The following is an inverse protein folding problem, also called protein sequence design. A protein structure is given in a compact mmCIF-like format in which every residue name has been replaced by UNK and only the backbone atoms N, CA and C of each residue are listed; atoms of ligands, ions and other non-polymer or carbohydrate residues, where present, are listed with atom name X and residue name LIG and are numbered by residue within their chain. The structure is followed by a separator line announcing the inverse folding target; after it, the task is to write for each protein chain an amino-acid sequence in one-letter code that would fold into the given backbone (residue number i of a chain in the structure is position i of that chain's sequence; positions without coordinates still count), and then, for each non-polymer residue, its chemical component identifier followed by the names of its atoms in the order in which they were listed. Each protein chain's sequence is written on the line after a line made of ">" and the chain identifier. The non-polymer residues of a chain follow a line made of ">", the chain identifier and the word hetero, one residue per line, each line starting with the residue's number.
data_IF_779535749029
#
_entry.id   IF_779535749029
#
_cell.length_a   1.000
_cell.length_b   1.000
_cell.length_c   1.000
_cell.angle_alpha   90.00
_cell.angle_beta   90.00
_cell.angle_gamma   90.00
#
_symmetry.space_group_name_H-M   'P 1'
#
loop_
_entity.id
_entity.type
_entity.pdbx_description
1 polymer ?
#
# COMPACT_ATOMS: atom_id res chain seq x y z
N UNK A 1 1.63 19.78 1.82
CA UNK A 1 1.54 19.87 0.35
C UNK A 1 2.31 19.70 -0.16
N UNK A 2 2.16 18.82 -1.40
CA UNK A 2 3.56 18.49 -2.07
C UNK A 2 4.10 19.65 -3.06
N UNK A 3 5.11 19.48 -2.79
CA UNK A 3 5.97 20.91 -3.63
C UNK A 3 6.02 20.82 -5.52
N UNK A 4 5.90 22.25 -5.70
CA UNK A 4 6.08 22.02 -7.27
C UNK A 4 7.30 21.14 -8.06
N UNK A 5 8.14 20.74 -7.19
CA UNK A 5 9.24 19.48 -7.69
C UNK A 5 8.82 18.30 -7.85
N UNK A 6 8.28 17.91 -6.37
CA UNK A 6 7.62 17.05 -6.13
C UNK A 6 6.43 16.83 -7.19
N UNK A 7 5.44 17.21 -6.87
CA UNK A 7 4.01 17.65 -8.15
C UNK A 7 4.83 17.12 -10.12
N UNK A 8 5.96 17.84 -10.26
CA UNK A 8 6.41 18.12 -11.21
C UNK A 8 7.18 16.20 -11.91
N UNK A 9 7.22 15.66 -11.15
CA UNK A 9 7.93 14.58 -11.09
C UNK A 9 6.78 13.23 -11.35
N UNK A 10 5.69 13.50 -10.64
CA UNK A 10 4.44 13.05 -11.04
C UNK A 10 4.03 13.13 -11.79
N UNK A 11 3.49 14.61 -12.49
CA UNK A 11 2.95 14.66 -13.65
C UNK A 11 3.74 14.54 -15.00
N UNK A 12 5.06 14.44 -15.09
CA UNK A 12 5.84 13.61 -15.61
C UNK A 12 5.82 12.14 -16.10
N UNK A 13 5.81 11.27 -14.68
CA UNK A 13 5.39 9.82 -14.71
C UNK A 13 4.05 9.65 -15.51
N UNK A 14 3.06 10.30 -14.92
CA UNK A 14 1.77 9.76 -15.20
C UNK A 14 1.53 9.90 -16.91
N UNK A 15 2.41 11.43 -17.32
CA UNK A 15 2.12 11.27 -18.64
C UNK A 15 2.97 10.46 -19.34
N UNK A 16 3.96 10.13 -19.30
CA UNK A 16 4.35 8.55 -19.61
C UNK A 16 3.65 7.67 -19.56
N UNK A 17 3.10 7.32 -18.23
CA UNK A 17 2.08 6.25 -18.09
C UNK A 17 0.83 6.00 -19.12
N UNK A 18 0.49 6.96 -19.06
CA UNK A 18 -0.83 7.25 -19.72
C UNK A 18 -0.44 7.21 -21.24
N UNK A 19 0.18 7.41 -21.88
CA UNK A 19 1.04 6.85 -23.08
C UNK A 19 0.78 5.84 -23.37
N UNK A 20 0.90 4.98 -22.52
CA UNK A 20 1.48 3.16 -22.72
C UNK A 20 -0.03 2.40 -22.35
N UNK A 21 -1.07 3.20 -21.39
CA UNK A 21 -2.24 2.61 -21.80
C UNK A 21 -2.40 1.83 -20.13
N UNK A 22 -1.32 2.11 -19.30
CA UNK A 22 -0.78 1.02 -17.84
C UNK A 22 -1.39 2.04 -17.07
N UNK A 23 -2.31 1.11 -16.27
CA UNK A 23 -3.00 1.30 -14.48
C UNK A 23 -1.92 1.67 -13.67
N UNK A 24 -1.81 2.76 -12.67
CA UNK A 24 -1.23 3.44 -11.80
C UNK A 24 -1.51 3.83 -10.84
N UNK A 25 -0.78 3.12 -9.40
CA UNK A 25 -1.53 3.39 -8.28
C UNK A 25 -0.11 3.95 -7.62
N UNK A 26 -0.12 4.73 -6.91
CA UNK A 26 0.38 5.45 -5.78
C UNK A 26 0.22 4.57 -4.53
N UNK A 27 1.81 4.27 -3.94
CA UNK A 27 1.78 3.61 -2.69
C UNK A 27 3.00 3.81 -1.36
N UNK A 28 3.17 3.07 -0.75
CA UNK A 28 3.71 3.55 0.18
C UNK A 28 3.66 4.77 1.28
N UNK A 29 5.16 5.58 0.63
CA UNK A 29 4.95 6.67 2.01
C UNK A 29 4.42 8.06 1.11
N UNK A 30 4.17 7.97 -0.09
CA UNK A 30 3.89 9.01 -0.85
C UNK A 30 2.14 8.52 -0.74
N UNK A 31 1.58 7.34 -0.86
CA UNK A 31 0.42 7.19 -0.18
C UNK A 31 -0.10 7.71 0.96
N UNK A 32 0.76 7.01 1.83
CA UNK A 32 0.11 7.76 3.44
C UNK A 32 0.48 9.28 3.80
N UNK A 33 1.46 10.21 2.84
CA UNK A 33 1.37 11.23 2.85
C UNK A 33 -0.09 11.65 2.33
N UNK A 34 -0.52 11.33 1.59
CA UNK A 34 -2.30 11.80 0.89
C UNK A 34 -3.18 11.42 1.96
N UNK A 35 -2.81 10.09 1.85
CA UNK A 35 -4.22 9.53 3.27
C UNK A 35 -4.41 10.24 4.79
N UNK A 36 -3.51 10.30 5.48
CA UNK A 36 -3.40 10.68 6.68
C UNK A 36 -2.66 12.22 6.75
N UNK A 37 -1.45 12.68 6.46
CA UNK A 37 -0.46 13.44 6.34
C UNK A 37 -1.15 14.83 5.88
N UNK A 38 -2.23 14.94 4.71
CA UNK A 38 -2.75 15.84 4.37
C UNK A 38 -4.02 16.41 5.68
N UNK A 39 -4.92 15.54 6.03
CA UNK A 39 -5.37 15.56 7.35
C UNK A 39 -5.17 15.97 8.66
N UNK A 40 -4.20 15.28 8.67
CA UNK A 40 -3.67 15.20 10.21
C UNK A 40 -2.63 16.80 10.69
N UNK A 41 -1.62 17.09 9.09
CA UNK A 41 -0.29 17.76 9.65
C UNK A 41 0.67 17.02 10.43
N UNK A 42 0.93 15.71 10.07
CA UNK A 42 1.93 15.56 11.37
C UNK A 42 2.60 14.51 9.87
N UNK A 43 3.09 14.76 8.79
CA UNK A 43 3.89 14.00 7.74
C UNK A 43 5.47 13.97 8.19
N UNK A 44 6.23 12.92 8.49
CA UNK A 44 7.67 13.09 7.73
C UNK A 44 7.47 13.10 6.33
N UNK A 45 8.76 14.00 5.68
CA UNK A 45 8.75 14.11 4.76
C UNK A 45 9.50 13.41 3.60
N UNK A 46 8.54 12.73 2.58
CA UNK A 46 9.04 11.57 1.42
C UNK A 46 10.62 12.53 0.43
N UNK A 47 11.11 11.32 0.48
CA UNK A 47 12.39 11.85 -0.07
C UNK A 47 12.32 11.00 -1.75
N UNK A 48 11.58 10.42 -1.77
CA UNK A 48 11.44 9.01 -3.22
C UNK A 48 9.48 8.84 -2.80
N UNK A 49 9.42 8.85 -4.49
CA UNK A 49 7.62 8.64 -4.66
C UNK A 49 7.60 6.91 -5.25
N UNK A 50 6.52 6.33 -4.70
CA UNK A 50 6.42 4.89 -4.31
C UNK A 50 5.43 4.60 -5.40
N UNK A 51 5.52 4.04 -6.74
CA UNK A 51 4.05 3.21 -7.55
C UNK A 51 3.82 2.54 -7.72
N UNK A 52 3.23 1.50 -8.09
CA UNK A 52 2.98 0.08 -8.50
C UNK A 52 2.10 0.52 -9.87
N UNK A 53 2.75 -0.03 -10.91
CA UNK A 53 1.79 -0.05 -12.18
C UNK A 53 1.72 -1.69 -12.83
N UNK A 54 0.31 -1.72 -12.65
CA UNK A 54 -0.18 -3.42 -13.88
C UNK A 54 0.90 -3.68 -15.31
N UNK A 55 1.09 -4.53 -15.29
CA UNK A 55 2.46 -4.52 -16.31
C UNK A 55 2.18 -6.34 -16.56
N UNK A 56 1.87 -6.60 -17.77
CA UNK A 56 1.50 -8.00 -18.27
C UNK A 56 2.92 -8.79 -18.35
N UNK A 57 3.64 -8.37 -18.79
CA UNK A 57 5.39 -9.16 -19.19
C UNK A 57 6.30 -8.40 -18.63
N UNK A 58 7.66 -9.03 -18.41
CA UNK A 58 9.02 -7.88 -18.71
C UNK A 58 9.25 -7.49 -19.31
N UNK A 59 8.84 -8.13 -20.53
CA UNK A 59 8.68 -7.27 -22.36
C UNK A 59 7.81 -5.90 -22.00
N UNK A 60 6.86 -5.88 -21.37
CA UNK A 60 6.26 -4.64 -21.63
C UNK A 60 6.33 -3.76 -20.22
N UNK A 61 7.38 -4.07 -19.26
CA UNK A 61 7.95 -3.48 -18.11
C UNK A 61 8.91 -2.88 -18.88
N UNK A 62 9.78 -3.75 -20.19
CA UNK A 62 11.15 -2.90 -20.66
C UNK A 62 10.54 -1.74 -21.31
N UNK A 63 9.40 -2.16 -22.02
CA UNK A 63 8.70 -0.95 -23.12
C UNK A 63 8.67 0.59 -22.16
N UNK A 64 8.13 0.46 -20.91
CA UNK A 64 7.48 1.88 -19.88
C UNK A 64 9.39 2.24 -19.60
N UNK A 65 10.53 0.81 -19.45
CA UNK A 65 11.73 1.84 -19.06
C UNK A 65 11.88 2.52 -20.11
N UNK A 66 11.76 2.15 -21.58
CA UNK A 66 12.80 2.60 -22.47
C UNK A 66 11.74 4.09 -22.55
N UNK A 67 10.74 4.46 -22.46
CA UNK A 67 9.62 5.38 -22.63
C UNK A 67 9.98 6.34 -21.61
N UNK A 68 10.36 6.00 -20.36
CA UNK A 68 11.19 6.93 -19.24
C UNK A 68 12.54 7.64 -19.90
N UNK A 69 13.39 6.34 -20.30
CA UNK A 69 14.78 6.77 -20.02
C UNK A 69 15.48 7.18 -21.55
N UNK A 70 15.17 6.66 -22.60
CA UNK A 70 15.41 6.56 -24.04
C UNK A 70 14.77 7.31 -25.04
N UNK A 71 13.08 8.30 -24.59
CA UNK A 71 12.63 9.07 -25.57
C UNK A 71 13.66 9.93 -26.31
N UNK A 72 13.19 10.39 -27.47
CA UNK A 72 13.83 11.71 -27.83
C UNK A 72 14.18 12.65 -26.91
N UNK A 73 13.43 12.81 -25.75
CA UNK A 73 13.64 13.95 -24.57
C UNK A 73 13.26 13.40 -23.06
N UNK A 74 14.02 12.71 -22.46
CA UNK A 74 13.70 11.32 -21.45
C UNK A 74 13.72 12.58 -20.38
N UNK A 75 12.74 11.92 -19.68
CA UNK A 75 12.25 12.28 -18.23
C UNK A 75 13.09 11.94 -17.11
N UNK A 76 13.69 11.11 -17.31
CA UNK A 76 14.14 9.96 -16.01
C UNK A 76 15.60 9.25 -16.62
N UNK A 77 16.00 9.21 -15.58
CA UNK A 77 17.31 8.56 -15.50
C UNK A 77 17.62 7.25 -15.22
N UNK A 78 18.23 5.72 -15.39
CA UNK A 78 18.03 4.63 -14.81
C UNK A 78 19.06 4.76 -13.21
N UNK A 79 18.67 4.06 -12.33
CA UNK A 79 19.92 4.12 -11.08
C UNK A 79 20.51 2.86 -10.88
N UNK A 80 21.25 2.11 -10.05
CA UNK A 80 21.86 0.98 -9.88
C UNK A 80 20.68 0.09 -9.22
N UNK A 81 19.76 0.51 -8.67
CA UNK A 81 18.63 -0.35 -8.98
C UNK A 81 17.48 -0.17 -9.30
N UNK A 82 17.36 -1.20 -9.70
CA UNK A 82 16.32 -1.58 -11.65
C UNK A 82 14.97 -1.15 -10.94
N UNK A 83 14.24 -1.19 -10.18
CA UNK A 83 12.84 -0.48 -9.73
C UNK A 83 12.80 0.86 -9.69
N UNK A 84 14.53 1.57 -9.54
CA UNK A 84 13.92 2.88 -9.02
C UNK A 84 14.78 3.72 -10.53
N UNK A 85 13.93 5.02 -10.53
CA UNK A 85 14.42 6.28 -11.35
C UNK A 85 14.38 7.01 -10.97
N UNK A 86 15.21 8.37 -11.58
CA UNK A 86 15.69 9.00 -11.22
C UNK A 86 15.26 10.77 -12.04
N UNK A 87 14.12 11.26 -11.54
CA UNK A 87 13.65 12.76 -12.36
C UNK A 87 14.82 13.48 -12.81
N UNK A 88 15.21 13.97 -13.78
CA UNK A 88 16.39 14.49 -14.87
C UNK A 88 16.08 15.49 -13.77
N UNK A 89 15.06 16.35 -14.30
CA UNK A 89 14.71 17.96 -14.04
C UNK A 89 15.26 18.32 -12.28
N UNK A 90 14.69 17.39 -11.52
CA UNK A 90 14.06 17.52 -9.80
C UNK A 90 15.02 16.87 -9.25
N UNK A 91 15.93 15.47 -9.91
CA UNK A 91 16.41 14.90 -9.18
C UNK A 91 16.18 14.04 -7.99
N UNK A 92 15.06 13.52 -7.83
CA UNK A 92 13.78 12.81 -7.06
C UNK A 92 13.74 11.98 -7.79
N UNK A 93 13.74 10.52 -6.55
CA UNK A 93 13.44 9.39 -7.02
C UNK A 93 12.23 8.59 -7.24
N UNK A 94 12.02 7.69 -8.07
CA UNK A 94 10.88 6.97 -8.21
C UNK A 94 11.12 5.77 -7.74
N UNK A 95 10.38 5.01 -7.18
CA UNK A 95 10.32 3.74 -6.83
C UNK A 95 9.26 3.11 -7.64
N UNK A 96 8.81 2.09 -9.18
CA UNK A 96 8.07 1.59 -9.69
C UNK A 96 8.33 0.12 -9.37
N UNK A 97 6.76 -0.36 -8.84
CA UNK A 97 7.14 -1.79 -8.19
C UNK A 97 5.73 -2.39 -9.51
N UNK A 98 6.12 -2.85 -10.86
CA UNK A 98 5.46 -3.79 -11.75
C UNK A 98 4.51 -4.92 -11.13
N UNK A 99 3.08 -5.03 -11.17
CA UNK A 99 2.25 -6.08 -10.47
C UNK A 99 1.29 -6.40 -11.60
N UNK A 100 0.53 -7.49 -11.35
CA UNK A 100 -0.10 -8.22 -12.59
C UNK A 100 0.10 -9.43 -13.30
N UNK A 101 -0.52 -9.45 -14.45
CA UNK A 101 -0.03 -11.17 -15.14
C UNK A 101 1.56 -11.29 -14.62
N UNK A 102 2.64 -10.17 -14.96
CA UNK A 102 3.90 -10.28 -14.80
C UNK A 102 4.27 -11.48 -13.60
N UNK A 103 3.74 -10.76 -12.71
CA UNK A 103 4.24 -11.60 -11.36
C UNK A 103 3.70 -13.39 -11.07
N UNK A 104 2.45 -13.93 -12.19
CA UNK A 104 2.16 -15.05 -12.53
C UNK A 104 2.99 -16.56 -12.53
N UNK A 105 2.59 -17.41 -12.11
CA UNK A 105 1.38 -17.92 -11.45
C UNK A 105 1.59 -17.62 -10.09
N UNK A 106 2.82 -17.44 -9.04
CA UNK A 106 3.06 -17.31 -8.04
C UNK A 106 2.90 -15.79 -7.31
N UNK A 107 2.64 -14.63 -8.04
CA UNK A 107 2.11 -13.08 -7.51
C UNK A 107 3.58 -12.94 -6.90
N UNK A 108 4.82 -13.48 -7.92
CA UNK A 108 6.10 -12.76 -7.11
C UNK A 108 7.06 -12.43 -8.91
N UNK A 109 7.79 -11.60 -8.36
CA UNK A 109 8.58 -10.90 -9.79
C UNK A 109 10.18 -11.14 -8.96
N UNK A 110 11.35 -11.30 -9.89
CA UNK A 110 12.09 -11.61 -9.67
C UNK A 110 12.87 -10.63 -10.16
N UNK A 111 13.69 -9.86 -9.53
CA UNK A 111 14.56 -8.73 -10.12
C UNK A 111 15.90 -9.23 -10.50
N UNK A 112 16.33 -9.10 -11.85
CA UNK A 112 17.99 -9.49 -12.50
C UNK A 112 18.83 -9.35 -11.80
N UNK A 113 18.59 -8.88 -10.97
CA UNK A 113 20.22 -7.93 -10.33
C UNK A 113 20.41 -8.67 -9.09
N UNK A 114 19.48 -9.10 -8.20
CA UNK A 114 19.05 -9.74 -6.78
C UNK A 114 18.79 -11.06 -6.86
N UNK A 115 17.94 -11.45 -7.74
CA UNK A 115 17.52 -12.68 -8.07
C UNK A 115 16.78 -12.97 -6.77
N UNK A 116 16.20 -12.38 -5.97
CA UNK A 116 15.30 -12.56 -4.73
C UNK A 116 13.86 -12.18 -5.32
N UNK A 117 13.19 -12.94 -4.84
CA UNK A 117 11.20 -12.80 -5.36
C UNK A 117 11.17 -12.00 -4.30
N UNK A 118 10.17 -10.95 -4.93
CA UNK A 118 9.69 -10.33 -4.69
C UNK A 118 8.24 -10.26 -4.59
N UNK A 119 7.03 -10.44 -3.42
CA UNK A 119 5.65 -10.81 -3.62
C UNK A 119 4.84 -9.11 -3.99
N UNK A 120 3.88 -9.57 -5.24
CA UNK A 120 3.21 -8.59 -5.83
C UNK A 120 1.79 -8.70 -5.19
N UNK A 121 1.35 -9.55 -4.46
CA UNK A 121 0.19 -10.08 -3.73
C UNK A 121 -0.58 -8.77 -3.12
N UNK A 122 -1.49 -8.69 -3.23
CA UNK A 122 -2.66 -7.67 -2.80
C UNK A 122 -2.31 -6.51 -3.85
N UNK A 123 -1.59 -6.03 -4.70
CA UNK A 123 -1.87 -5.36 -5.59
C UNK A 123 -2.61 -5.12 -6.50
N UNK A 124 -3.47 -6.03 -7.21
CA UNK A 124 -4.56 -6.06 -8.19
C UNK A 124 -5.90 -5.55 -7.45
N UNK A 125 -6.35 -6.23 -5.96
CA UNK A 125 -6.90 -5.86 -4.71
C UNK A 125 -6.87 -4.12 -4.56
N UNK A 126 -5.39 -3.65 -4.49
CA UNK A 126 -5.25 -2.43 -4.13
C UNK A 126 -5.74 -1.68 -5.76
N UNK A 127 -5.63 -1.76 -6.53
CA UNK A 127 -5.72 -1.43 -7.46
C UNK A 127 -7.28 -1.16 -7.97
N UNK A 128 -8.05 -2.02 -7.54
CA UNK A 128 -9.20 -2.15 -7.80
C UNK A 128 -10.08 -1.14 -6.55
N UNK A 129 -9.70 -1.08 -5.34
CA UNK A 129 -9.68 -0.07 -4.71
C UNK A 129 -9.37 1.18 -4.25
N UNK A 130 -8.26 1.41 -5.17
CA UNK A 130 -7.85 2.75 -5.07
C UNK A 130 -8.52 3.92 -5.74
N UNK A 131 -8.59 5.14 -4.74
CA UNK A 131 -9.41 6.23 -5.06
C UNK A 131 -8.88 7.24 -6.29
N UNK A 132 -9.14 8.06 -6.96
CA UNK A 132 -8.71 8.94 -7.33
C UNK A 132 -8.98 10.35 -6.48
N UNK A 133 -7.57 10.53 -6.15
CA UNK A 133 -7.07 12.24 -5.13
C UNK A 133 -6.73 12.83 -6.14
N UNK A 134 -7.24 14.02 -6.21
CA UNK A 134 -6.36 15.17 -7.05
C UNK A 134 -5.82 16.33 -6.28
N UNK A 135 -4.44 16.48 -6.75
CA UNK A 135 -3.88 17.05 -6.28
C UNK A 135 -3.11 18.16 -6.88
N UNK A 136 -3.72 19.29 -6.41
CA UNK A 136 -3.68 20.92 -7.15
C UNK A 136 -4.93 20.35 -8.54
N UNK A 137 -3.84 20.03 -10.02
CA UNK A 137 -3.95 19.81 -11.02
C UNK A 137 -4.02 18.50 -11.38
N UNK A 138 -3.57 17.81 -10.33
CA UNK A 138 -3.21 16.43 -11.06
C UNK A 138 -4.03 15.16 -10.43
N UNK A 139 -4.40 14.49 -11.27
CA UNK A 139 -5.31 13.09 -11.02
C UNK A 139 -4.66 11.74 -10.77
N UNK A 140 -4.21 11.55 -9.62
CA UNK A 140 -3.37 10.56 -9.15
C UNK A 140 -4.60 9.23 -8.74
N UNK A 141 -4.46 8.04 -9.04
CA UNK A 141 -4.99 7.09 -8.14
C UNK A 141 -4.21 6.66 -6.77
N UNK A 142 -4.78 6.65 -5.79
CA UNK A 142 -3.81 6.25 -4.99
C UNK A 142 -5.09 5.10 -3.75
N UNK A 143 -4.32 4.71 -3.17
CA UNK A 143 -4.39 2.91 -2.73
C UNK A 143 -5.46 3.59 -1.37
N UNK A 144 -6.36 2.91 -0.97
CA UNK A 144 -6.77 3.22 0.11
C UNK A 144 -6.10 2.92 1.64
N UNK A 145 -6.87 2.57 2.80
CA UNK A 145 -6.31 2.48 4.15
C UNK A 145 -6.13 0.82 3.87
N UNK A 146 -7.50 -0.10 3.75
CA UNK A 146 -7.06 -1.48 4.20
C UNK A 146 -5.92 -1.94 2.82
N UNK A 147 -6.16 -1.15 1.57
CA UNK A 147 -4.77 -1.85 0.71
C UNK A 147 -3.47 -1.30 1.57
N UNK A 148 -3.72 -0.07 2.23
CA UNK A 148 -2.00 -0.09 2.47
C UNK A 148 -1.71 -0.77 3.85
N UNK A 149 -2.36 -0.45 4.66
CA UNK A 149 -2.10 -1.65 5.71
C UNK A 149 -1.83 -3.10 5.07
N UNK A 150 -2.37 -3.89 4.39
CA UNK A 150 -2.24 -5.56 3.70
C UNK A 150 -1.13 -5.36 3.15
N UNK A 151 -0.58 -4.21 1.76
CA UNK A 151 0.82 -4.10 1.29
C UNK A 151 1.77 -3.98 1.87
N UNK A 152 1.64 -3.25 3.87
CA UNK A 152 2.37 -3.29 4.74
C UNK A 152 2.76 -4.32 5.24
N UNK A 153 2.04 -5.46 5.70
CA UNK A 153 2.14 -6.52 6.22
C UNK A 153 2.87 -7.62 5.20
N UNK A 154 2.35 -7.24 3.76
CA UNK A 154 3.78 -8.28 2.58
C UNK A 154 4.41 -7.52 2.39
N UNK A 155 4.69 -6.40 2.93
CA UNK A 155 6.22 -6.11 2.90
C UNK A 155 7.28 -6.56 3.95
N UNK A 156 6.46 -6.82 5.13
CA UNK A 156 6.82 -7.01 6.41
C UNK A 156 7.40 -8.45 6.71
N UNK A 157 6.55 -8.83 5.83
CA UNK A 157 6.65 -10.57 5.55
C UNK A 157 7.89 -11.03 4.22
N UNK A 158 8.17 -10.00 3.37
CA UNK A 158 9.02 -10.36 2.63
C UNK A 158 10.42 -9.48 3.21
N UNK A 159 10.69 -8.19 4.06
CA UNK A 159 11.55 -7.85 4.76
C UNK A 159 12.22 -8.46 6.10
N UNK A 160 11.19 -9.05 6.94
CA UNK A 160 10.90 -9.30 8.15
C UNK A 160 11.66 -8.30 8.82
N UNK A 161 12.33 -8.64 10.14
CA UNK A 161 13.21 -7.27 10.91
C UNK A 161 14.37 -6.55 9.75
N UNK A 162 14.68 -6.80 8.77
CA UNK A 162 15.43 -5.58 8.16
C UNK A 162 15.24 -4.63 8.66
N UNK A 163 14.29 -3.86 8.17
CA UNK A 163 13.28 -2.41 8.64
C UNK A 163 12.17 -2.57 9.49
N UNK A 164 11.95 -1.88 10.27
CA UNK A 164 11.08 -1.72 11.41
C UNK A 164 10.16 -0.45 11.05
N UNK A 165 10.19 -0.28 9.18
CA UNK A 165 9.55 0.77 8.89
C UNK A 165 7.97 0.49 8.45
N UNK A 166 8.11 -0.98 7.84
CA UNK A 166 6.73 -1.25 8.09
C UNK A 166 5.75 -1.72 8.97
N UNK A 167 6.63 -1.51 10.47
CA UNK A 167 5.68 -2.50 11.64
C UNK A 167 5.01 -0.74 12.13
N UNK A 168 6.31 0.46 11.82
CA UNK A 168 6.01 1.35 12.32
C UNK A 168 4.49 2.46 11.57
N UNK A 169 4.57 1.99 10.16
CA UNK A 169 3.45 1.95 9.35
C UNK A 169 2.09 1.74 9.57
N UNK A 170 2.13 0.30 10.36
CA UNK A 170 1.29 -0.23 10.54
C UNK A 170 0.67 -0.12 11.59
N UNK A 171 1.39 0.25 12.67
CA UNK A 171 0.99 0.84 14.06
C UNK A 171 0.47 2.19 14.25
N UNK A 172 0.90 3.24 13.29
CA UNK A 172 0.78 4.38 12.66
C UNK A 172 -0.34 4.23 12.34
N UNK A 173 -1.19 3.24 11.77
CA UNK A 173 -2.65 3.44 11.06
C UNK A 173 -3.54 2.67 11.63
N UNK A 174 -3.30 1.84 12.37
CA UNK A 174 -4.33 1.34 13.91
C UNK A 174 -4.01 2.04 14.15
N UNK A 175 -3.24 3.01 14.86
CA UNK A 175 -3.70 3.87 15.94
C UNK A 175 -4.05 5.72 15.58
N UNK A 176 -4.61 5.48 14.44
CA UNK A 176 -4.96 6.97 13.61
C UNK A 176 -5.78 6.98 12.73
N UNK A 177 -6.33 5.85 12.42
CA UNK A 177 -7.80 5.51 11.52
C UNK A 177 -8.47 6.11 12.65
N UNK A 178 -9.67 6.69 12.18
CA UNK A 178 -11.06 6.81 12.55
C UNK A 178 -11.86 7.41 11.78
N UNK A 179 -12.59 6.35 11.48
CA UNK A 179 -14.20 6.73 11.14
C UNK A 179 -15.43 6.46 11.99
N UNK A 180 -15.56 7.15 12.41
CA UNK A 180 -16.79 7.13 13.22
C UNK A 180 -17.80 7.39 13.01
N UNK A 181 -18.29 8.12 12.01
CA UNK A 181 -19.44 8.18 11.27
C UNK A 181 -19.47 6.57 10.56
N UNK A 182 -18.50 5.88 10.13
CA UNK A 182 -18.72 4.64 9.84
C UNK A 182 -18.93 3.62 11.41
N UNK A 183 -18.35 3.95 12.03
CA UNK A 183 -18.29 3.20 13.13
C UNK A 183 -19.78 2.59 13.86
N UNK A 184 -20.61 4.20 14.05
CA UNK A 184 -22.01 4.09 14.12
C UNK A 184 -23.07 3.27 13.26
N UNK A 185 -22.63 3.71 12.15
CA UNK A 185 -23.75 3.27 11.23
C UNK A 185 -23.36 1.45 10.87
N UNK A 186 -22.18 1.33 10.69
CA UNK A 186 -22.06 -0.24 10.54
C UNK A 186 -21.53 -1.22 11.45
N UNK A 187 -21.72 -0.61 12.58
CA UNK A 187 -21.49 -1.63 13.40
C UNK A 187 -22.44 -1.23 15.47
N UNK A 188 -23.11 -0.81 14.78
CA UNK A 188 -24.52 -0.58 15.94
C UNK A 188 -24.74 -1.67 16.53
N UNK A 189 -24.63 -3.53 15.70
CA UNK A 189 -25.27 -4.37 16.53
C UNK A 189 -24.05 -5.11 17.32
N UNK A 190 -22.53 -4.93 16.70
CA UNK A 190 -21.27 -5.56 17.15
C UNK A 190 -21.23 -4.35 18.89
N UNK A 191 -21.40 -3.49 18.88
CA UNK A 191 -21.29 -2.28 19.66
C UNK A 191 -22.17 -2.70 20.89
N UNK A 192 -23.67 -2.91 20.59
CA UNK A 192 -24.70 -3.41 21.25
C UNK A 192 -24.40 -4.95 22.36
N UNK A 193 -24.03 -5.46 21.33
CA UNK A 193 -24.10 -6.90 21.39
C UNK A 193 -22.43 -6.89 22.79
N UNK A 194 -21.85 -6.01 22.54
CA UNK A 194 -20.20 -6.39 23.33
C UNK A 194 -19.61 -6.80 22.57
N UNK A 195 -19.66 -7.31 21.28
CA UNK A 195 -18.84 -8.18 20.40
C UNK A 195 -17.36 -7.18 20.16
N UNK A 196 -17.42 -5.69 19.94
CA UNK A 196 -16.22 -4.78 20.21
C UNK A 196 -16.76 -3.62 20.97
N UNK A 197 -15.87 -3.30 21.52
CA UNK A 197 -15.15 -1.59 22.68
C UNK A 197 -15.29 -0.64 21.76
N UNK A 198 -15.61 0.26 21.71
CA UNK A 198 -16.31 1.43 20.78
C UNK A 198 -14.52 2.02 20.74
N UNK A 199 -13.28 2.02 21.49
CA UNK A 199 -12.31 2.30 21.49
C UNK A 199 -11.49 1.00 20.54
N UNK A 200 -11.88 0.40 20.19
CA UNK A 200 -11.36 -0.69 19.17
C UNK A 200 -12.26 -1.08 17.29
N UNK A 201 -13.39 -0.19 17.96
CA UNK A 201 -14.37 -0.14 17.23
C UNK A 201 -14.19 0.29 15.72
N UNK A 202 -13.19 1.34 15.62
CA UNK A 202 -12.47 1.34 14.14
C UNK A 202 -11.37 0.84 13.91
N UNK A 203 -10.74 0.25 14.40
CA UNK A 203 -9.49 -1.01 14.01
C UNK A 203 -10.60 -2.39 13.20
N UNK A 204 -11.60 -2.69 14.58
CA UNK A 204 -12.45 -3.61 14.02
C UNK A 204 -13.11 -3.85 12.51
N UNK A 205 -13.99 -2.47 12.31
CA UNK A 205 -14.13 -2.07 10.77
C UNK A 205 -13.19 -2.08 10.00
N UNK A 206 -11.81 -1.54 10.28
CA UNK A 206 -10.69 -1.55 9.22
C UNK A 206 -10.60 -3.43 8.63
N UNK A 207 -10.42 -3.92 10.09
CA UNK A 207 -10.79 -5.19 9.67
C UNK A 207 -11.69 -6.07 8.86
N UNK A 208 -12.97 -5.50 8.95
CA UNK A 208 -14.31 -6.04 7.97
C UNK A 208 -14.27 -5.55 6.52
N UNK A 209 -13.58 -4.26 6.43
CA UNK A 209 -13.35 -3.76 5.07
C UNK A 209 -11.80 -4.35 4.45
N UNK A 210 -10.79 -5.06 4.95
CA UNK A 210 -9.77 -6.32 4.39
C UNK A 210 -10.22 -7.35 3.73
N UNK A 211 -10.97 -8.03 5.38
CA UNK A 211 -12.25 -8.89 4.54
C UNK A 211 -12.94 -8.68 3.03
N UNK A 212 -13.72 -7.75 3.02
CA UNK A 212 -14.95 -7.44 1.76
C UNK A 212 -13.89 -7.01 0.30
N UNK A 213 -12.58 -6.70 0.61
CA UNK A 213 -11.39 -6.12 -0.35
C UNK A 213 -10.74 -7.53 -0.89
N UNK A 214 -10.31 -8.57 0.33
CA UNK A 214 -9.02 -9.36 -0.80
C UNK A 214 -10.05 -10.74 -1.38
N UNK A 215 -9.55 -11.02 -1.87
CA UNK A 215 -8.90 -12.65 -2.75
C UNK A 215 -9.26 -13.81 -1.32
N UNK A 216 -9.72 -14.50 -1.64
CA UNK A 216 -9.23 -15.83 -0.71
C UNK A 216 -7.76 -16.42 -0.96
N UNK A 217 -7.19 -16.52 -1.95
CA UNK A 217 -5.84 -16.33 -2.29
C UNK A 217 -4.57 -15.48 -1.55
N UNK A 218 -5.21 -14.27 -1.27
CA UNK A 218 -4.76 -13.07 -0.72
C UNK A 218 -4.90 -13.01 0.59
N UNK A 219 -6.36 -13.19 1.11
CA UNK A 219 -6.47 -13.55 2.66
C UNK A 219 -5.72 -14.90 3.22
N UNK A 220 -5.46 -15.80 2.37
CA UNK A 220 -4.62 -16.44 3.45
C UNK A 220 -4.05 -16.21 3.37
N UNK A 221 -2.81 -15.89 2.73
CA UNK A 221 -1.16 -15.21 2.89
C UNK A 221 -1.34 -14.33 4.12
N UNK A 222 -2.15 -13.11 4.13
CA UNK A 222 -2.16 -12.39 5.21
C UNK A 222 -2.67 -12.72 6.53
N UNK A 223 -3.28 -13.99 6.65
CA UNK A 223 -3.89 -14.49 7.85
C UNK A 223 -2.56 -14.90 8.37
N UNK A 224 -2.06 -16.17 7.86
CA UNK A 224 -0.68 -16.57 8.33
C UNK A 224 0.54 -15.44 8.36
N UNK A 225 0.95 -14.28 7.89
CA UNK A 225 1.74 -13.16 8.53
C UNK A 225 1.04 -13.25 9.71
N UNK A 226 -0.01 -12.20 9.61
CA UNK A 226 -0.86 -11.44 10.80
C UNK A 226 -1.09 -12.61 12.35
N UNK A 227 -1.13 -14.00 11.94
CA UNK A 227 -0.68 -14.70 13.15
C UNK A 227 0.73 -14.27 13.42
N UNK A 228 2.05 -14.41 12.76
CA UNK A 228 3.16 -14.60 12.99
C UNK A 228 3.70 -13.47 13.77
N UNK A 229 3.11 -12.18 13.24
CA UNK A 229 3.17 -10.69 13.76
C UNK A 229 2.10 -10.67 15.36
N UNK A 230 1.11 -11.16 15.34
CA UNK A 230 0.33 -11.20 16.70
C UNK A 230 1.02 -12.48 17.39
N UNK A 231 1.64 -13.48 17.38
CA UNK A 231 2.57 -14.27 17.82
C UNK A 231 3.85 -13.58 18.44
N UNK A 232 4.24 -13.00 18.12
CA UNK A 232 6.31 -12.03 18.04
C UNK A 232 5.38 -11.08 19.07
N UNK A 233 4.09 -10.32 18.55
CA UNK A 233 4.19 -8.93 19.42
C UNK A 233 3.53 -8.80 20.37
N UNK A 234 2.72 -10.24 20.87
CA UNK A 234 1.26 -10.52 21.72
C UNK A 234 2.02 -9.78 22.97
N UNK A 235 2.08 -8.34 23.53
CA UNK A 235 2.11 -8.16 25.13
C UNK A 235 0.99 -8.48 25.82
N UNK A 236 0.58 -8.21 27.37
CA UNK A 236 -0.36 -8.21 27.92
C UNK A 236 -0.74 -6.50 28.52
N UNK A 237 -0.40 -5.31 27.38
CA UNK A 237 -1.23 -3.92 27.79
C UNK A 237 -1.83 -3.84 26.82
N UNK A 238 -2.85 -3.21 27.43
CA UNK A 238 -4.12 -3.08 26.10
C UNK A 238 -3.31 -1.68 25.50
N UNK A 239 -4.03 -1.39 24.01
CA UNK A 239 -3.72 -0.91 23.17
C UNK A 239 -1.88 -0.86 22.54
N UNK A 240 -1.73 -2.11 23.33
CA UNK A 240 -0.22 -2.38 21.90
C UNK A 240 -0.06 -2.80 21.22
N UNK A 241 1.18 -2.49 20.65
CA UNK A 241 1.29 -3.00 19.04
C UNK A 241 0.14 -4.42 18.56
N UNK A 242 0.84 -5.63 19.23
CA UNK A 242 -0.22 -6.57 19.67
C UNK A 242 -1.39 -6.74 19.88
N UNK A 243 -1.93 -5.98 20.63
CA UNK A 243 -3.20 -5.86 20.99
C UNK A 243 -3.88 -5.46 20.00
N UNK A 244 -3.82 -4.60 19.13
CA UNK A 244 -4.60 -3.73 18.00
C UNK A 244 -4.34 -5.00 16.69
N UNK A 245 -3.59 -5.53 16.43
CA UNK A 245 -3.05 -6.10 15.63
C UNK A 245 -4.66 -7.67 15.86
N UNK A 246 -4.71 -7.89 17.42
CA UNK A 246 -5.60 -8.70 17.18
C UNK A 246 -7.04 -8.04 17.40
N UNK A 247 -7.09 -7.03 16.89
CA UNK A 247 -8.44 -6.35 17.02
C UNK A 247 -8.87 -6.62 15.62
N UNK A 248 -7.76 -6.20 14.54
CA UNK A 248 -7.84 -5.78 13.33
C UNK A 248 -8.45 -7.34 12.57
N UNK A 249 -7.41 -8.87 13.56
CA UNK A 249 -7.62 -9.80 12.94
C UNK A 249 -9.48 -10.26 13.33
N UNK A 250 -9.70 -10.32 14.75
CA UNK A 250 -10.95 -10.03 15.20
C UNK A 250 -11.87 -9.41 13.70
N UNK A 251 -11.54 -8.80 13.93
CA UNK A 251 -12.57 -7.73 12.09
C UNK A 251 -12.11 -8.21 11.16
N UNK A 252 -11.51 -9.17 10.80
CA UNK A 252 -11.26 -9.77 9.62
C UNK A 252 -12.45 -11.25 9.62
N UNK A 253 -12.23 -11.63 10.69
CA UNK A 253 -13.05 -12.68 10.65
C UNK A 253 -14.41 -12.75 11.16
N UNK A 254 -14.71 -11.50 11.62
CA UNK A 254 -16.01 -11.22 12.50
C UNK A 254 -17.08 -11.62 11.12
N UNK A 255 -16.85 -11.25 9.51
CA UNK A 255 -17.55 -11.47 8.84
C UNK A 255 -17.29 -12.83 7.89
N UNK A 256 -16.86 -13.82 8.32
CA UNK A 256 -17.01 -15.00 8.06
C UNK A 256 -18.00 -15.92 8.44
N UNK A 257 -19.03 -16.05 7.22
CA UNK A 257 -20.26 -17.58 8.10
C UNK A 257 -19.79 -18.48 8.30
N UNK A 258 -18.48 -18.92 8.57
CA UNK A 258 -17.90 -19.88 9.16
C UNK A 258 -16.97 -19.80 10.96
N UNK A 259 -16.91 -18.74 11.01
CA UNK A 259 -16.42 -18.39 12.12
C UNK A 259 -17.56 -18.46 13.26
#
# INVERSE_FOLDING_TARGET
>A
MIDSRERKVLADLIAIVKTLDLPMILVGAGARLIIFDQKFGEGRGTKDWDVAISIDSWESYQTLREALINADLPRFKSTKTPHRFRHIETDIDVDIVPFGTIGEPDKQIIWADSGNPMSVLGFEEALSYATITNIDDLEIQVIDIPSFIVLKVFAWGDRGERTNKDLEDIEFILSKYEDDDRVYNELEEELSSGDVDFLDANIYLLGQDIYRMLQDKTMVELNKLLEEMIKKFDYAEERSFGYMLQVLHKGIFSLNPKA
#
